data_IF_130084361659
#
_entry.id   IF_130084361659
#
_cell.length_a   1.000
_cell.length_b   1.000
_cell.length_c   1.000
_cell.angle_alpha   90.00
_cell.angle_beta   90.00
_cell.angle_gamma   90.00
#
_symmetry.space_group_name_H-M   'P 1'
#
loop_
_entity.id
_entity.type
_entity.pdbx_description
1 polymer ?
#
# COMPACT_ATOMS: atom_id res chain seq x y z
N UNK A 1 0.60 -5.77 6.44
CA UNK A 1 -0.01 -6.21 8.09
C UNK A 1 1.28 -5.02 8.90
N UNK A 2 0.62 -4.37 10.20
CA UNK A 2 1.62 -4.20 10.95
C UNK A 2 1.25 -4.48 12.29
N UNK A 3 2.72 -5.12 13.01
CA UNK A 3 2.73 -5.58 14.21
C UNK A 3 4.02 -4.68 14.74
N UNK A 4 3.11 -4.69 16.24
CA UNK A 4 3.95 -3.54 17.73
C UNK A 4 4.95 -4.63 18.52
N UNK A 5 4.02 -6.29 18.47
CA UNK A 5 4.80 -7.19 18.71
C UNK A 5 4.87 -8.63 18.54
N UNK A 6 5.78 -9.37 19.02
CA UNK A 6 5.94 -10.83 18.51
C UNK A 6 4.56 -11.28 19.48
N UNK A 7 4.17 -12.54 18.74
CA UNK A 7 2.66 -13.32 18.83
C UNK A 7 3.31 -14.79 20.31
N UNK A 8 4.44 -14.44 20.85
CA UNK A 8 5.22 -15.70 21.31
C UNK A 8 6.16 -14.79 21.88
N UNK A 9 6.59 -15.36 23.02
CA UNK A 9 7.55 -15.39 23.61
C UNK A 9 8.91 -15.81 22.94
N UNK A 10 10.55 -15.48 22.68
CA UNK A 10 10.82 -17.08 21.50
C UNK A 10 11.52 -18.18 22.45
N UNK A 11 11.92 -18.22 23.63
CA UNK A 11 11.69 -19.22 24.19
C UNK A 11 11.03 -19.74 25.15
N UNK A 12 9.13 -18.79 25.71
CA UNK A 12 8.46 -19.29 26.18
C UNK A 12 7.30 -18.78 25.56
N UNK A 13 7.18 -19.89 24.80
CA UNK A 13 6.19 -20.06 23.20
C UNK A 13 4.69 -19.90 24.06
N UNK A 14 4.25 -20.44 24.38
CA UNK A 14 2.72 -20.53 25.41
C UNK A 14 2.23 -19.03 26.10
N UNK A 15 3.88 -18.31 26.52
CA UNK A 15 3.22 -17.04 26.55
C UNK A 15 2.52 -16.41 25.44
N UNK A 16 1.30 -15.65 25.44
CA UNK A 16 0.36 -15.24 24.28
C UNK A 16 0.87 -14.08 23.81
N UNK A 17 1.94 -12.94 24.20
CA UNK A 17 2.54 -11.88 24.13
C UNK A 17 4.15 -12.25 24.43
N UNK A 18 4.69 -12.02 22.93
CA UNK A 18 6.14 -11.73 23.24
C UNK A 18 6.77 -10.05 23.36
N UNK A 19 7.76 -9.80 22.62
CA UNK A 19 8.41 -8.63 23.18
C UNK A 19 7.61 -7.53 21.89
N UNK A 20 7.47 -6.42 22.84
CA UNK A 20 7.11 -5.20 22.04
C UNK A 20 7.37 -4.21 21.68
N UNK A 21 7.56 -3.66 20.80
CA UNK A 21 8.55 -2.20 20.05
C UNK A 21 7.33 -1.49 19.29
N UNK A 22 6.81 0.08 19.51
CA UNK A 22 6.55 0.92 18.76
C UNK A 22 6.93 0.82 17.55
N UNK A 23 5.55 0.78 16.57
CA UNK A 23 5.82 0.80 14.58
C UNK A 23 5.91 2.23 15.19
N UNK A 24 6.21 3.04 14.28
CA UNK A 24 5.68 3.88 13.41
C UNK A 24 5.46 4.52 12.32
N UNK A 25 4.75 5.10 11.42
CA UNK A 25 4.10 5.34 10.23
C UNK A 25 4.43 7.16 10.04
N UNK A 26 5.43 7.93 9.13
CA UNK A 26 5.49 9.09 8.85
C UNK A 26 3.94 9.30 8.25
N UNK A 27 4.25 10.75 7.82
CA UNK A 27 3.30 11.28 7.01
C UNK A 27 3.07 10.69 5.31
N UNK A 28 2.05 10.19 4.74
CA UNK A 28 1.75 9.86 3.43
C UNK A 28 2.93 8.52 3.41
N UNK A 29 2.81 7.58 3.63
CA UNK A 29 3.84 6.54 4.00
C UNK A 29 2.59 5.76 2.88
N UNK A 30 3.05 5.08 1.85
CA UNK A 30 2.13 3.34 1.29
C UNK A 30 2.51 2.52 2.08
N UNK A 31 2.10 2.08 1.86
CA UNK A 31 2.10 0.47 2.37
C UNK A 31 1.23 -0.78 1.25
N UNK A 32 2.19 -1.07 0.69
CA UNK A 32 1.82 -1.96 -0.65
C UNK A 32 1.19 -3.34 -0.05
N UNK A 33 0.03 -3.69 -0.91
CA UNK A 33 -0.88 -5.17 -0.60
C UNK A 33 0.04 -6.24 -0.22
N UNK A 34 -0.17 -6.99 1.21
CA UNK A 34 0.30 -8.16 1.67
C UNK A 34 2.02 -7.76 2.20
N UNK A 35 1.98 -6.59 2.45
CA UNK A 35 3.63 -6.00 3.06
C UNK A 35 3.22 -6.21 4.34
N UNK A 36 4.42 -6.64 5.39
CA UNK A 36 4.43 -7.10 6.73
C UNK A 36 5.32 -6.00 7.29
N UNK A 37 5.30 -5.44 8.23
CA UNK A 37 6.21 -4.18 9.21
C UNK A 37 6.01 -4.51 10.00
N UNK A 38 7.18 -5.15 10.50
CA UNK A 38 7.80 -5.38 12.17
C UNK A 38 8.06 -4.30 13.29
N UNK A 39 7.41 -4.94 14.76
CA UNK A 39 8.19 -4.16 15.16
C UNK A 39 9.23 -3.32 15.64
N UNK A 40 8.84 -2.08 16.19
CA UNK A 40 10.86 -1.65 16.44
C UNK A 40 10.61 -0.53 15.25
N UNK A 41 9.86 -0.86 13.91
CA UNK A 41 10.26 -0.07 12.94
C UNK A 41 10.00 1.27 12.57
N UNK A 42 10.06 2.33 12.31
CA UNK A 42 10.15 3.59 11.51
C UNK A 42 10.23 3.61 10.09
N UNK A 43 8.89 3.77 9.50
CA UNK A 43 9.13 3.94 7.99
C UNK A 43 8.89 6.05 7.79
N UNK A 44 9.57 6.40 7.18
CA UNK A 44 9.90 7.68 6.99
C UNK A 44 8.70 8.09 5.95
N UNK A 45 8.76 9.43 6.12
CA UNK A 45 7.75 10.05 5.09
C UNK A 45 8.05 10.45 3.76
N UNK A 46 6.89 10.35 3.16
CA UNK A 46 6.68 9.71 1.83
C UNK A 46 7.43 8.69 1.17
N UNK A 47 7.51 7.45 2.09
CA UNK A 47 8.12 6.19 1.75
C UNK A 47 7.37 5.28 1.57
N UNK A 48 7.40 4.45 0.28
CA UNK A 48 6.76 3.34 0.11
C UNK A 48 7.27 1.95 -0.12
N UNK A 49 6.28 1.24 0.83
CA UNK A 49 6.67 -0.26 0.89
C UNK A 49 6.14 -0.79 -0.16
N UNK A 50 6.70 -1.91 -0.97
CA UNK A 50 6.24 -2.63 -2.01
C UNK A 50 4.95 -3.66 -1.32
N UNK A 51 4.44 -4.13 -2.45
CA UNK A 51 3.29 -5.16 -2.12
C UNK A 51 4.43 -6.33 -1.97
N UNK A 52 3.93 -6.91 -0.97
CA UNK A 52 4.91 -9.02 0.00
C UNK A 52 6.40 -8.02 0.31
N UNK A 53 6.54 -6.57 0.80
CA UNK A 53 7.31 -6.84 1.29
C UNK A 53 7.65 -7.17 2.92
N UNK A 54 8.82 -7.52 3.11
CA UNK A 54 8.71 -7.75 4.79
C UNK A 54 9.91 -6.85 5.46
N UNK A 55 9.35 -5.62 6.16
CA UNK A 55 10.33 -4.71 6.75
C UNK A 55 10.60 -4.66 8.07
N UNK A 56 11.89 -5.15 8.64
CA UNK A 56 12.58 -5.43 9.80
C UNK A 56 13.28 -4.51 10.17
N UNK A 57 13.22 -3.10 9.35
CA UNK A 57 14.43 -1.91 9.84
C UNK A 57 13.88 -0.51 9.56
N UNK A 58 14.27 0.04 9.80
CA UNK A 58 13.60 1.38 9.95
C UNK A 58 14.09 2.09 8.67
N UNK A 59 12.93 2.51 7.88
CA UNK A 59 13.02 3.34 6.17
C UNK A 59 13.19 4.49 6.36
N UNK A 60 14.01 5.31 5.43
CA UNK A 60 14.29 6.61 5.55
C UNK A 60 12.98 7.31 4.85
N UNK A 61 12.87 8.31 5.07
CA UNK A 61 12.03 9.32 3.97
C UNK A 61 12.44 9.49 2.45
N UNK A 62 11.14 9.42 1.97
CA UNK A 62 11.09 9.70 0.20
C UNK A 62 11.92 8.77 -0.57
N UNK A 63 11.34 7.11 -0.04
CA UNK A 63 12.25 6.13 -0.63
C UNK A 63 11.31 4.94 -0.68
N UNK A 64 11.42 4.09 -2.18
CA UNK A 64 10.87 3.21 -1.91
C UNK A 64 11.75 1.52 -1.45
N UNK A 65 11.07 0.97 -0.73
CA UNK A 65 11.70 -0.34 -0.10
C UNK A 65 10.67 -1.42 -0.68
N UNK A 66 11.51 -2.58 -0.75
CA UNK A 66 10.61 -4.10 -1.39
C UNK A 66 11.82 -5.01 -0.87
N UNK A 67 11.22 -6.41 -1.05
CA UNK A 67 11.77 -7.24 -1.19
C UNK A 67 11.76 -8.18 0.57
N UNK A 68 12.50 -9.16 0.64
CA UNK A 68 12.32 -10.59 2.00
C UNK A 68 14.10 -10.16 2.42
N UNK A 69 14.14 -9.97 3.33
CA UNK A 69 13.89 -8.23 4.00
C UNK A 69 14.01 -7.37 3.09
N UNK A 70 13.09 -6.42 3.66
CA UNK A 70 13.26 -5.06 2.68
C UNK A 70 14.51 -4.38 2.32
N UNK A 71 14.68 -4.29 1.38
CA UNK A 71 15.64 -3.21 0.54
C UNK A 71 15.56 -1.80 -0.02
N UNK A 72 16.10 -1.23 0.43
CA UNK A 72 16.22 0.73 -0.57
C UNK A 72 16.10 -0.21 -2.34
N UNK A 73 14.73 0.33 -2.51
CA UNK A 73 15.35 -0.13 -4.55
C UNK A 73 15.58 1.22 -4.94
N UNK A 74 14.54 2.59 -5.03
CA UNK A 74 14.63 3.72 -5.49
C UNK A 74 14.40 4.84 -4.22
N UNK A 75 15.42 5.96 -4.38
CA UNK A 75 15.04 7.16 -4.31
C UNK A 75 13.93 7.97 -4.61
N UNK A 76 13.15 8.15 -3.97
CA UNK A 76 11.77 9.68 -4.92
C UNK A 76 12.63 11.00 -4.65
N UNK A 77 12.64 11.65 -5.65
CA UNK A 77 12.84 13.24 -5.71
C UNK A 77 12.05 14.41 -4.63
N UNK A 78 12.93 14.68 -3.06
CA UNK A 78 11.21 15.29 -2.47
C UNK A 78 11.10 16.38 -3.31
N UNK A 79 11.57 17.17 -4.12
CA UNK A 79 11.11 18.18 -4.76
C UNK A 79 9.90 18.34 -5.61
N UNK A 80 9.23 16.61 -6.17
CA UNK A 80 8.61 16.51 -6.80
C UNK A 80 7.25 16.52 -6.08
N UNK A 81 6.14 17.54 -7.21
CA UNK A 81 4.90 17.64 -6.60
C UNK A 81 4.15 16.43 -6.49
N UNK A 82 3.59 16.33 -5.25
CA UNK A 82 3.06 15.19 -4.47
C UNK A 82 1.49 15.56 -4.20
N UNK A 83 0.89 14.82 -4.84
CA UNK A 83 -0.72 14.62 -4.49
C UNK A 83 -0.93 13.78 -3.55
N UNK A 84 -1.56 14.08 -2.56
CA UNK A 84 -1.77 12.89 -1.52
C UNK A 84 -3.35 13.06 -1.19
N UNK A 85 -4.02 11.91 -1.13
CA UNK A 85 -5.10 11.91 -0.44
C UNK A 85 -6.02 13.34 0.28
N UNK A 86 -5.12 13.52 1.67
CA UNK A 86 -5.68 14.65 2.13
C UNK A 86 -5.75 15.43 1.09
N UNK A 87 -5.35 16.06 -0.14
CA UNK A 87 -5.84 17.04 -1.17
C UNK A 87 -7.07 16.28 -2.07
N UNK A 88 -7.31 15.43 -1.55
CA UNK A 88 -8.16 14.60 -2.73
C UNK A 88 -9.77 14.95 -2.11
N UNK A 89 -9.21 14.97 -0.70
CA UNK A 89 -10.48 15.08 0.50
C UNK A 89 -10.89 16.44 0.81
N UNK A 90 -10.11 17.66 0.26
CA UNK A 90 -10.42 18.94 0.46
C UNK A 90 -11.45 20.03 -0.82
N UNK A 91 -11.98 18.84 -1.40
CA UNK A 91 -13.06 19.17 -2.41
C UNK A 91 -13.79 17.30 -3.03
N UNK A 92 -14.73 17.30 -2.01
CA UNK A 92 -15.41 16.29 -1.90
C UNK A 92 -16.15 16.19 -3.08
N UNK A 93 -16.95 17.44 -3.52
CA UNK A 93 -17.67 17.69 -4.59
C UNK A 93 -16.77 17.04 -6.40
N UNK A 94 -15.74 17.37 -6.40
CA UNK A 94 -14.89 16.88 -7.43
C UNK A 94 -14.10 15.90 -7.51
N UNK A 95 -13.93 15.10 -6.03
CA UNK A 95 -13.85 13.98 -5.67
C UNK A 95 -14.85 12.48 -6.75
N UNK A 96 -16.39 13.17 -6.09
CA UNK A 96 -17.46 12.59 -6.73
C UNK A 96 -17.07 12.83 -8.05
N UNK A 97 -17.02 14.00 -9.00
CA UNK A 97 -16.84 13.95 -10.52
C UNK A 97 -15.66 13.23 -11.16
N UNK A 98 -14.66 12.92 -10.61
CA UNK A 98 -13.48 12.19 -10.88
C UNK A 98 -14.11 10.73 -10.11
N UNK A 99 -14.39 10.48 -9.57
CA UNK A 99 -14.92 8.78 -9.71
C UNK A 99 -15.74 8.60 -10.33
N UNK A 100 -17.06 9.41 -10.95
CA UNK A 100 -18.09 9.06 -11.83
C UNK A 100 -17.43 9.23 -13.41
N UNK A 101 -16.56 10.20 -13.23
CA UNK A 101 -15.68 10.06 -14.77
C UNK A 101 -15.19 8.70 -14.79
N UNK A 102 -14.25 8.16 -14.18
CA UNK A 102 -13.43 7.23 -13.88
C UNK A 102 -14.18 6.16 -13.88
N UNK A 103 -15.73 5.68 -13.28
CA UNK A 103 -16.32 4.61 -13.48
C UNK A 103 -16.91 4.70 -14.79
N UNK A 104 -17.31 5.87 -15.67
CA UNK A 104 -17.72 5.91 -16.84
C UNK A 104 -16.52 5.20 -18.04
N UNK A 105 -15.46 5.85 -17.49
CA UNK A 105 -14.57 5.36 -18.30
C UNK A 105 -13.86 4.01 -18.57
N UNK A 106 -13.79 3.48 -17.08
CA UNK A 106 -13.78 1.63 -16.98
C UNK A 106 -14.67 0.56 -17.37
N UNK A 107 -15.66 1.31 -17.13
CA UNK A 107 -17.34 0.24 -17.31
C UNK A 107 -17.73 0.98 -18.78
N UNK A 108 -17.17 1.24 -19.13
CA UNK A 108 -17.46 1.48 -20.95
C UNK A 108 -17.93 0.69 -21.83
N UNK A 109 -17.21 -0.10 -21.74
CA UNK A 109 -17.30 -1.78 -22.26
C UNK A 109 -18.18 -2.74 -21.43
N UNK A 110 -18.98 -2.34 -21.07
CA UNK A 110 -19.70 -2.78 -19.74
C UNK A 110 -21.46 -2.95 -19.94
N UNK A 111 -21.55 -3.13 -21.18
CA UNK A 111 -22.73 -3.38 -21.76
C UNK A 111 -23.52 -4.96 -21.36
N UNK A 112 -24.60 -4.99 -21.52
CA UNK A 112 -25.20 -6.53 -21.71
C UNK A 112 -25.01 -6.87 -23.04
N UNK A 113 -24.69 -6.44 -24.15
CA UNK A 113 -24.57 -6.76 -25.14
C UNK A 113 -23.14 -6.67 -25.23
N UNK A 114 -21.96 -6.44 -24.36
CA UNK A 114 -20.79 -6.28 -24.24
C UNK A 114 -20.47 -7.79 -23.37
N UNK A 115 -21.06 -7.92 -22.47
CA UNK A 115 -21.23 -9.30 -21.74
C UNK A 115 -21.74 -10.42 -22.24
N UNK A 116 -22.73 -10.05 -23.40
CA UNK A 116 -23.12 -11.64 -24.29
C UNK A 116 -21.74 -11.68 -25.03
N UNK A 117 -21.24 -10.63 -25.91
CA UNK A 117 -20.33 -10.85 -26.72
C UNK A 117 -19.06 -11.59 -25.93
N UNK A 118 -18.64 -11.38 -24.84
CA UNK A 118 -17.53 -11.70 -23.71
C UNK A 118 -17.77 -13.36 -23.88
N UNK A 119 -19.15 -14.01 -23.59
CA UNK A 119 -19.36 -15.35 -23.33
C UNK A 119 -19.26 -16.10 -24.39
N UNK A 120 -19.43 -15.44 -25.96
CA UNK A 120 -19.26 -15.65 -26.90
C UNK A 120 -17.81 -15.93 -27.88
N UNK A 121 -16.89 -14.79 -27.59
CA UNK A 121 -16.04 -14.90 -28.03
C UNK A 121 -15.10 -14.00 -26.87
N UNK A 122 -14.70 -14.94 -26.29
CA UNK A 122 -13.97 -14.61 -24.95
C UNK A 122 -12.13 -13.37 -25.49
N UNK A 123 -12.28 -12.32 -24.93
CA UNK A 123 -11.17 -11.49 -25.47
C UNK A 123 -9.73 -12.29 -24.55
N UNK A 124 -8.80 -12.58 -25.85
CA UNK A 124 -7.37 -13.04 -25.74
C UNK A 124 -7.15 -12.35 -24.74
N UNK A 125 -6.75 -12.45 -22.76
CA UNK A 125 -5.80 -12.06 -22.03
C UNK A 125 -4.18 -11.33 -22.41
N UNK A 126 -4.41 -10.04 -22.79
CA UNK A 126 -3.11 -9.72 -22.73
C UNK A 126 -2.37 -9.70 -21.49
#
# INVERSE_FOLDING_TARGET
YVSDADWHGIYKRAEPVGSTKKVELKDNVWIGDRAVVGKGVTIGENSIVAAGAIVVKDVPDNVIVGGNPAKKIKELDPNQEKVTRKDLFKDPIALEELYDYLDKVDLKKNSTLGWVRSLIIPSKKQ
#
